data_IF_800704542335
#
_entry.id   IF_800704542335
#
_cell.length_a   1.000
_cell.length_b   1.000
_cell.length_c   1.000
_cell.angle_alpha   90.00
_cell.angle_beta   90.00
_cell.angle_gamma   90.00
#
_symmetry.space_group_name_H-M   'P 1'
#
loop_
_entity.id
_entity.type
_entity.pdbx_description
1 polymer ?
#
# COMPACT_ATOMS: atom_id res chain seq x y z
N UNK A 1 -22.45 -0.48 16.91
CA UNK A 1 -21.95 -0.62 15.07
C UNK A 1 -23.42 -0.55 14.51
N UNK A 2 -24.69 0.23 14.58
CA UNK A 2 -25.63 0.70 14.05
C UNK A 2 -25.38 1.24 12.61
N UNK A 3 -25.29 0.45 11.73
CA UNK A 3 -25.52 0.77 10.24
C UNK A 3 -26.45 1.43 9.65
N UNK A 4 -26.11 2.61 9.03
CA UNK A 4 -27.59 3.32 8.16
C UNK A 4 -27.93 2.29 7.26
N UNK A 5 -29.23 3.00 7.87
CA UNK A 5 -30.43 3.20 6.60
C UNK A 5 -30.45 2.11 5.30
N UNK A 6 -30.11 0.49 5.38
CA UNK A 6 -30.58 -0.33 5.04
C UNK A 6 -32.07 -1.49 5.25
N UNK A 7 -32.56 -1.69 4.42
CA UNK A 7 -33.27 -2.75 4.81
C UNK A 7 -32.57 -4.05 5.44
N UNK A 8 -33.51 -4.42 5.99
CA UNK A 8 -33.17 -5.72 7.49
C UNK A 8 -34.02 -7.22 6.73
N UNK A 9 -33.21 -7.39 5.43
CA UNK A 9 -34.53 -8.38 4.77
C UNK A 9 -33.37 -9.30 5.33
N UNK A 10 -33.76 -11.27 4.83
CA UNK A 10 -33.23 -12.20 5.27
C UNK A 10 -32.15 -12.26 4.66
N UNK A 11 -31.69 -11.66 3.54
CA UNK A 11 -30.08 -12.03 2.77
C UNK A 11 -29.04 -10.98 2.73
N UNK A 12 -29.01 -10.69 4.46
CA UNK A 12 -27.66 -10.13 4.99
C UNK A 12 -27.04 -11.49 5.47
N UNK A 13 -25.65 -11.44 4.55
CA UNK A 13 -24.78 -12.47 4.99
C UNK A 13 -23.43 -11.22 5.88
N UNK A 14 -23.24 -11.62 7.29
CA UNK A 14 -22.33 -10.91 8.13
C UNK A 14 -21.02 -11.00 7.35
N UNK A 15 -20.38 -10.21 7.39
CA UNK A 15 -18.72 -9.61 7.34
C UNK A 15 -18.18 -10.98 7.65
N UNK A 16 -16.85 -11.92 6.89
CA UNK A 16 -16.44 -12.79 7.45
C UNK A 16 -15.39 -12.23 8.10
N UNK A 17 -15.15 -12.92 9.57
CA UNK A 17 -13.97 -12.92 10.40
C UNK A 17 -12.66 -13.19 9.43
N UNK A 18 -11.88 -12.16 8.97
CA UNK A 18 -10.56 -12.28 8.54
C UNK A 18 -9.77 -11.96 9.32
N UNK A 19 -8.80 -13.14 9.33
CA UNK A 19 -7.16 -13.15 10.54
C UNK A 19 -6.47 -13.67 9.36
N UNK A 20 -5.80 -12.23 8.98
CA UNK A 20 -4.41 -12.54 8.49
C UNK A 20 -3.26 -13.57 9.02
N UNK A 21 -2.62 -14.19 8.43
CA UNK A 21 -1.68 -14.79 8.99
C UNK A 21 -0.60 -14.49 8.31
N UNK A 22 0.51 -14.69 8.76
CA UNK A 22 1.80 -14.17 8.39
C UNK A 22 2.50 -15.28 7.67
N UNK A 23 3.09 -14.61 6.22
CA UNK A 23 4.02 -15.76 5.52
C UNK A 23 5.61 -15.76 6.26
N UNK A 24 6.02 -16.62 6.45
CA UNK A 24 7.30 -16.88 7.20
C UNK A 24 8.25 -16.70 5.29
N UNK A 25 7.81 -16.83 4.48
CA UNK A 25 8.85 -17.09 3.12
C UNK A 25 7.38 -16.26 2.39
N UNK A 26 8.47 -15.38 1.71
CA UNK A 26 7.58 -14.60 0.14
C UNK A 26 7.12 -15.99 -0.69
N UNK A 27 5.57 -15.82 -1.20
CA UNK A 27 5.13 -16.65 -1.48
C UNK A 27 5.66 -16.22 -3.63
N UNK A 28 6.63 -17.34 -3.69
CA UNK A 28 6.95 -17.14 -5.62
C UNK A 28 6.06 -17.79 -6.68
N UNK A 29 5.81 -17.06 -7.57
CA UNK A 29 4.67 -18.51 -8.39
C UNK A 29 5.43 -17.79 -9.69
N UNK A 30 6.01 -18.83 -10.37
CA UNK A 30 6.92 -18.75 -11.53
C UNK A 30 6.25 -18.95 -12.63
N UNK A 31 6.30 -18.10 -13.80
CA UNK A 31 5.44 -17.80 -14.95
C UNK A 31 6.61 -17.50 -16.47
N UNK A 32 6.76 -18.34 -16.77
CA UNK A 32 7.62 -18.12 -17.86
C UNK A 32 7.23 -17.34 -19.00
N UNK A 33 5.94 -17.66 -19.30
CA UNK A 33 5.56 -16.41 -19.93
C UNK A 33 5.42 -14.92 -20.07
N UNK A 34 5.46 -14.26 -19.07
CA UNK A 34 6.17 -12.92 -18.44
C UNK A 34 7.69 -12.74 -18.71
N UNK A 35 8.09 -11.10 -18.71
CA UNK A 35 9.57 -10.95 -18.81
C UNK A 35 9.53 -10.15 -17.28
N UNK A 36 8.48 -9.41 -17.11
CA UNK A 36 8.43 -9.01 -15.90
C UNK A 36 7.99 -9.71 -14.14
N UNK A 37 8.92 -9.07 -13.40
CA UNK A 37 8.33 -9.29 -11.85
C UNK A 37 7.08 -8.54 -11.84
N UNK A 38 5.95 -9.26 -10.98
CA UNK A 38 4.99 -8.58 -10.31
C UNK A 38 5.14 -9.34 -9.15
N UNK A 39 5.12 -7.57 -8.13
CA UNK A 39 4.88 -8.24 -6.83
C UNK A 39 4.20 -7.02 -6.27
N UNK A 40 3.42 -8.09 -5.10
CA UNK A 40 2.47 -7.20 -3.94
C UNK A 40 3.17 -7.69 -2.32
N UNK A 41 2.84 -6.40 -2.05
CA UNK A 41 3.50 -6.39 -0.37
C UNK A 41 2.31 -6.07 0.36
N UNK A 42 1.89 -6.72 1.28
CA UNK A 42 0.48 -6.70 2.19
C UNK A 42 0.86 -6.69 3.83
N UNK A 43 0.46 -5.59 4.48
CA UNK A 43 0.74 -5.34 5.33
C UNK A 43 -0.48 -5.23 6.64
N UNK A 44 -0.24 -5.96 7.61
CA UNK A 44 -1.49 -5.82 8.20
C UNK A 44 -1.80 -5.55 9.93
N UNK A 45 -2.63 -4.43 10.02
CA UNK A 45 -2.87 -4.15 11.63
C UNK A 45 -4.11 -5.53 11.85
N UNK A 46 -4.01 -5.76 13.21
CA UNK A 46 -5.40 -6.43 13.33
C UNK A 46 -6.25 -6.24 14.21
N UNK A 47 -6.61 -4.58 13.73
CA UNK A 47 -7.95 -4.03 14.33
C UNK A 47 -8.10 -3.17 12.77
N UNK A 48 -9.18 -2.48 13.11
CA UNK A 48 -9.65 -1.43 11.95
C UNK A 48 -8.81 -0.25 12.50
N UNK A 49 -8.18 0.75 11.52
CA UNK A 49 -7.59 1.78 11.93
C UNK A 49 -8.79 3.10 12.35
N UNK A 50 -8.79 4.13 13.31
CA UNK A 50 -9.31 4.94 12.84
C UNK A 50 -9.61 5.62 11.84
N UNK A 51 -10.46 6.58 11.92
CA UNK A 51 -10.41 7.70 10.86
C UNK A 51 -9.19 8.62 10.53
N UNK A 52 -8.72 8.96 11.58
CA UNK A 52 -7.54 9.63 11.60
C UNK A 52 -6.31 9.24 11.30
N UNK A 53 -6.23 7.61 11.70
CA UNK A 53 -5.16 6.76 11.49
C UNK A 53 -5.48 6.82 9.47
N UNK A 54 -6.72 6.27 9.15
CA UNK A 54 -6.83 6.28 7.69
C UNK A 54 -6.45 7.51 6.94
N UNK A 55 -6.92 8.61 7.35
CA UNK A 55 -6.28 10.25 6.82
C UNK A 55 -5.38 10.15 6.77
N UNK A 56 -4.52 9.67 7.61
CA UNK A 56 -3.05 9.72 7.64
C UNK A 56 -2.56 9.01 6.69
N UNK A 57 -2.76 7.80 6.73
CA UNK A 57 -1.94 6.78 5.92
C UNK A 57 -2.30 7.13 4.36
N UNK A 58 -3.84 7.89 3.97
CA UNK A 58 -4.13 8.17 2.80
C UNK A 58 -2.80 9.14 2.57
N UNK A 59 -2.71 9.84 3.17
CA UNK A 59 -1.56 10.96 3.13
C UNK A 59 -0.31 10.70 2.62
N UNK A 60 0.09 9.49 3.91
CA UNK A 60 1.39 8.48 3.12
C UNK A 60 1.64 8.07 1.84
N UNK A 61 0.35 7.29 1.80
CA UNK A 61 0.12 6.77 0.03
C UNK A 61 0.03 7.75 -1.22
N UNK A 62 -0.27 9.25 -0.97
CA UNK A 62 -0.40 10.63 -1.69
C UNK A 62 1.42 10.80 -1.96
N UNK A 63 2.05 10.75 -0.72
CA UNK A 63 3.93 11.34 -0.40
C UNK A 63 4.31 9.94 -1.46
N UNK A 64 4.03 8.77 -0.70
CA UNK A 64 4.56 7.54 -1.87
C UNK A 64 4.37 7.26 -2.84
N UNK A 65 3.36 7.32 -3.47
CA UNK A 65 3.15 6.70 -4.81
C UNK A 65 2.19 7.08 -5.85
N UNK A 66 1.35 8.19 -5.21
CA UNK A 66 0.28 8.97 -6.05
C UNK A 66 0.66 9.65 -6.94
N UNK A 67 1.82 10.74 -6.85
CA UNK A 67 2.01 12.56 -7.50
C UNK A 67 2.85 11.61 -8.39
N UNK A 68 3.45 12.75 -9.30
CA UNK A 68 4.97 12.62 -10.30
C UNK A 68 6.09 12.97 -9.49
N UNK A 69 5.86 13.52 -8.15
CA UNK A 69 7.05 13.79 -7.57
C UNK A 69 7.06 13.29 -6.06
N UNK A 70 6.49 12.22 -6.10
CA UNK A 70 6.34 11.02 -4.82
C UNK A 70 7.50 10.36 -5.10
N UNK A 71 8.24 10.30 -3.76
CA UNK A 71 9.43 9.62 -2.90
C UNK A 71 9.62 8.57 -3.86
N UNK A 72 8.87 7.72 -3.50
CA UNK A 72 9.19 6.17 -4.52
C UNK A 72 8.42 6.23 -6.01
N UNK A 73 7.34 6.75 -6.43
CA UNK A 73 7.13 6.39 -7.51
C UNK A 73 7.87 7.27 -8.58
N UNK A 74 7.88 8.30 -7.91
CA UNK A 74 8.58 9.72 -8.96
C UNK A 74 10.10 9.49 -9.00
N UNK A 75 10.63 9.32 -7.72
CA UNK A 75 12.01 9.18 -7.89
C UNK A 75 12.28 7.62 -8.83
N UNK A 76 11.38 7.05 -8.46
CA UNK A 76 11.67 5.51 -9.47
C UNK A 76 11.71 5.23 -11.37
N UNK A 77 10.46 6.73 -11.84
CA UNK A 77 10.49 7.19 -12.77
C UNK A 77 11.20 7.92 -13.24
N UNK A 78 11.77 8.74 -12.39
CA UNK A 78 12.88 9.69 -12.99
C UNK A 78 14.41 9.16 -13.29
N UNK A 79 14.43 7.85 -12.66
CA UNK A 79 15.06 6.85 -12.91
C UNK A 79 15.22 5.49 -14.01
N UNK A 80 13.84 5.36 -14.51
CA UNK A 80 13.59 5.03 -15.59
C UNK A 80 13.62 3.32 -15.35
N UNK A 81 13.01 3.44 -13.66
CA UNK A 81 12.88 1.98 -13.07
C UNK A 81 11.64 1.28 -12.92
N UNK A 82 10.28 1.96 -13.06
CA UNK A 82 9.11 1.54 -13.29
C UNK A 82 8.60 2.52 -14.10
N UNK A 83 6.76 1.83 -14.57
CA UNK A 83 6.38 3.08 -15.46
C UNK A 83 5.13 3.48 -14.24
N UNK A 84 4.65 2.21 -14.04
CA UNK A 84 3.48 2.23 -12.90
C UNK A 84 3.95 1.54 -11.54
N UNK A 85 3.13 2.36 -9.83
CA UNK A 85 3.25 1.36 -9.04
C UNK A 85 2.59 2.32 -8.34
N UNK A 86 1.64 1.44 -7.22
CA UNK A 86 0.47 2.00 -6.30
C UNK A 86 0.14 1.62 -5.27
N UNK A 87 -0.51 2.12 -4.33
CA UNK A 87 -0.75 1.82 -2.96
C UNK A 87 -2.08 2.09 -1.91
N UNK A 88 -2.31 1.46 -1.46
CA UNK A 88 -3.79 1.58 -0.54
C UNK A 88 -4.02 1.19 0.42
N UNK A 89 -4.83 1.73 1.15
CA UNK A 89 -5.21 0.98 2.62
C UNK A 89 -7.05 0.11 2.16
N UNK A 90 -6.82 -0.76 2.80
CA UNK A 90 -8.45 -1.39 2.82
C UNK A 90 -8.42 -1.48 4.20
N UNK A 91 -9.85 -1.84 4.78
CA UNK A 91 -10.02 -2.27 5.96
C UNK A 91 -11.51 -3.53 5.69
N UNK A 92 -11.04 -4.16 6.51
CA UNK A 92 -11.89 -5.74 6.85
C UNK A 92 -12.39 -5.32 8.19
N UNK A 93 -13.80 -6.42 8.50
CA UNK A 93 -14.11 -6.35 9.68
C UNK A 93 -13.21 -6.36 10.72
N UNK A 94 -12.01 -7.34 10.69
CA UNK A 94 -11.43 -7.30 12.22
C UNK A 94 -9.78 -6.97 11.71
N UNK A 95 -9.39 -6.06 10.38
CA UNK A 95 -7.86 -5.95 10.58
C UNK A 95 -8.23 -4.65 9.23
N UNK A 96 -7.08 -3.95 9.23
CA UNK A 96 -7.04 -3.35 8.34
C UNK A 96 -5.63 -3.75 7.39
N UNK A 97 -5.14 -3.04 6.47
CA UNK A 97 -4.35 -3.39 5.03
C UNK A 97 -3.56 -2.12 4.78
N UNK A 98 -2.29 -2.31 4.54
CA UNK A 98 -1.70 -1.47 4.00
C UNK A 98 -0.51 -2.08 2.37
N UNK A 99 -1.13 -1.70 1.56
CA UNK A 99 -0.38 -2.54 0.53
C UNK A 99 0.58 -1.62 -0.65
N UNK A 100 1.23 -2.51 -1.27
CA UNK A 100 2.42 -1.65 -2.36
C UNK A 100 2.39 -3.01 -4.12
N UNK A 101 2.21 -2.29 -4.70
CA UNK A 101 2.32 -2.92 -5.96
C UNK A 101 2.85 -2.39 -7.39
N UNK A 102 3.24 -3.14 -7.88
CA UNK A 102 3.98 -2.50 -9.34
C UNK A 102 4.67 -4.04 -9.98
N UNK A 103 4.51 -3.58 -11.49
CA UNK A 103 5.37 -4.71 -12.67
C UNK A 103 6.51 -4.29 -12.85
N UNK A 104 7.34 -4.79 -12.36
CA UNK A 104 9.01 -4.07 -12.95
C UNK A 104 9.91 -5.39 -13.46
N UNK A 105 10.77 -5.10 -14.49
CA UNK A 105 11.87 -5.46 -14.70
C UNK A 105 12.41 -6.81 -13.72
N UNK A 106 12.92 -7.62 -13.92
CA UNK A 106 14.03 -8.15 -12.61
C UNK A 106 15.66 -7.59 -12.77
N UNK A 107 15.94 -6.73 -13.60
CA UNK A 107 17.16 -6.00 -13.82
C UNK A 107 17.35 -4.91 -12.69
N UNK A 108 15.51 -4.02 -12.87
CA UNK A 108 15.03 -2.94 -12.17
C UNK A 108 14.88 -3.25 -10.60
N UNK A 109 13.95 -4.50 -10.52
CA UNK A 109 13.83 -5.01 -9.32
C UNK A 109 14.41 -4.26 -7.75
N UNK A 110 15.86 -4.84 -7.94
CA UNK A 110 16.44 -4.18 -6.65
C UNK A 110 16.93 -2.98 -6.38
N UNK A 111 16.89 -2.35 -7.20
CA UNK A 111 17.15 -0.96 -7.33
C UNK A 111 15.80 0.00 -6.90
N UNK A 112 14.55 -0.46 -7.24
CA UNK A 112 13.13 -0.04 -7.19
C UNK A 112 13.20 -0.91 -5.35
N UNK A 113 13.61 -1.69 -4.91
CA UNK A 113 12.89 -1.96 -3.85
C UNK A 113 13.70 -1.38 -2.25
N UNK A 114 15.17 -0.78 -3.09
CA UNK A 114 16.15 -0.31 -1.81
C UNK A 114 15.44 1.39 -1.83
N UNK A 115 14.79 1.89 -3.34
CA UNK A 115 14.08 3.41 -3.06
C UNK A 115 12.94 2.90 -2.04
N UNK A 116 12.40 1.74 -1.80
CA UNK A 116 10.61 1.76 -1.48
C UNK A 116 11.31 1.56 0.22
N UNK A 117 12.22 0.34 0.71
CA UNK A 117 12.54 0.54 1.78
C UNK A 117 13.02 1.42 2.66
N UNK A 118 13.74 2.73 2.36
CA UNK A 118 14.76 3.61 2.06
C UNK A 118 13.50 4.59 2.72
N UNK A 119 12.29 5.17 1.50
CA UNK A 119 11.28 6.18 1.96
C UNK A 119 10.40 6.02 2.75
N UNK A 120 10.28 4.04 3.68
CA UNK A 120 9.22 3.84 4.38
C UNK A 120 10.32 3.64 5.11
N UNK A 121 11.56 3.52 5.57
CA UNK A 121 11.64 3.82 7.29
C UNK A 121 12.07 5.16 7.75
N UNK A 122 12.30 6.25 6.29
CA UNK A 122 12.25 7.70 7.03
C UNK A 122 10.72 7.49 7.27
N UNK A 123 9.67 7.49 7.10
CA UNK A 123 8.01 7.39 7.63
C UNK A 123 8.48 7.01 9.22
N UNK A 124 8.83 5.58 9.37
CA UNK A 124 8.73 4.93 10.52
C UNK A 124 9.84 5.82 11.42
N UNK A 125 11.06 6.63 10.83
CA UNK A 125 11.57 7.41 11.70
C UNK A 125 11.11 8.78 11.95
N UNK A 126 9.91 9.38 11.44
CA UNK A 126 9.17 10.44 11.15
C UNK A 126 10.05 11.33 10.69
N UNK A 127 10.88 11.10 9.54
CA UNK A 127 12.00 11.92 8.83
C UNK A 127 10.83 12.14 7.59
N UNK A 128 10.04 13.22 7.35
CA UNK A 128 8.78 13.56 7.33
C UNK A 128 9.01 15.09 6.78
N UNK A 129 9.13 15.53 5.75
CA UNK A 129 9.38 16.80 5.71
C UNK A 129 8.06 17.68 5.50
N UNK A 130 8.07 18.75 5.82
CA UNK A 130 6.37 19.48 6.03
C UNK A 130 6.17 20.08 4.99
N UNK A 131 7.00 20.42 3.96
CA UNK A 131 6.73 20.50 2.66
C UNK A 131 6.06 19.32 1.91
N UNK A 132 5.94 18.02 1.93
CA UNK A 132 5.96 16.92 1.35
C UNK A 132 4.06 17.02 2.21
N UNK A 133 4.17 17.17 3.51
CA UNK A 133 2.90 16.85 3.81
C UNK A 133 1.99 17.65 3.53
N UNK A 134 2.33 19.15 3.17
CA UNK A 134 1.48 20.39 2.73
C UNK A 134 1.29 20.06 1.37
N UNK A 135 1.93 19.41 0.34
CA UNK A 135 1.92 19.19 -0.58
C UNK A 135 0.66 18.49 -1.39
N UNK A 136 0.94 17.02 -0.12
CA UNK A 136 0.10 16.34 -0.11
C UNK A 136 -1.36 16.23 -0.06
N UNK A 137 -1.88 17.24 0.81
CA UNK A 137 -3.18 17.86 1.20
C UNK A 137 -3.94 18.62 -0.05
N UNK A 138 -3.31 19.30 -1.21
CA UNK A 138 -4.00 19.43 -2.04
C UNK A 138 -4.35 18.66 -3.33
#
# INVERSE_FOLDING_TARGET
FGTIGLRNDKLRIPLPDERPERLEKPLHIANSTVKNVYFYIDTFMRRRLTDDEQDALNLINTILTETLHSKILGTARERGLVYGMSSGVGQAKLNSNWWFGAQVSPKNAPALFEIMVGEIEKIFNGDLDKADIEAAQQ
#
